data_IF_115225391140
#
_entry.id   IF_115225391140
#
_cell.length_a   1.000
_cell.length_b   1.000
_cell.length_c   1.000
_cell.angle_alpha   90.00
_cell.angle_beta   90.00
_cell.angle_gamma   90.00
#
_symmetry.space_group_name_H-M   'P 1'
#
loop_
_entity.id
_entity.type
_entity.pdbx_description
1 polymer ?
#
# COMPACT_ATOMS: atom_id res chain seq x y z
N UNK A 1 24.24 15.34 0.54
CA UNK A 1 23.92 14.64 0.86
C UNK A 1 22.37 14.44 1.86
N UNK A 2 21.72 14.04 1.33
CA UNK A 2 19.96 14.41 1.80
C UNK A 2 20.24 13.54 3.17
N UNK A 3 20.10 14.70 4.39
CA UNK A 3 19.45 14.42 5.73
C UNK A 3 18.43 13.32 5.86
N UNK A 4 17.97 12.17 6.29
CA UNK A 4 17.11 11.73 5.99
C UNK A 4 16.89 12.01 7.68
N UNK A 5 15.80 12.23 7.94
CA UNK A 5 15.16 12.57 9.93
C UNK A 5 15.10 11.02 10.32
N UNK A 6 15.56 11.40 11.27
CA UNK A 6 15.67 9.74 12.23
C UNK A 6 14.49 9.43 12.71
N UNK A 7 13.31 10.25 12.97
CA UNK A 7 11.49 9.88 12.66
C UNK A 7 11.37 8.80 11.88
N UNK A 8 12.24 8.69 10.31
CA UNK A 8 11.56 8.16 9.70
C UNK A 8 12.16 6.70 9.61
N UNK A 9 13.12 6.87 10.51
CA UNK A 9 13.61 5.41 10.83
C UNK A 9 13.71 4.56 12.42
N UNK A 10 13.18 5.92 13.43
CA UNK A 10 13.06 5.41 14.52
C UNK A 10 11.29 4.96 14.63
N UNK A 11 10.57 4.99 14.08
CA UNK A 11 9.05 4.40 14.60
C UNK A 11 9.01 3.38 13.55
N UNK A 12 9.50 2.81 12.42
CA UNK A 12 9.72 1.44 11.72
C UNK A 12 10.52 0.83 12.84
N UNK A 13 11.48 1.09 13.49
CA UNK A 13 12.21 0.19 14.52
C UNK A 13 12.07 -0.28 15.34
N UNK A 14 11.27 0.84 16.47
CA UNK A 14 10.47 0.51 17.39
C UNK A 14 8.84 -0.80 16.91
N UNK A 15 8.36 -0.78 16.05
CA UNK A 15 7.59 -1.61 15.33
C UNK A 15 8.19 -3.08 15.59
N UNK A 16 9.55 -2.70 14.81
CA UNK A 16 9.74 -4.27 14.40
C UNK A 16 10.39 -4.49 15.72
N UNK A 17 11.19 -4.00 16.82
CA UNK A 17 11.43 -4.34 18.14
C UNK A 17 9.95 -5.04 18.79
N UNK A 18 8.69 -4.30 18.69
CA UNK A 18 7.68 -4.91 19.54
C UNK A 18 7.06 -6.29 18.94
N UNK A 19 7.94 -6.55 17.77
CA UNK A 19 7.33 -7.36 16.80
C UNK A 19 7.44 -8.95 17.38
N UNK A 20 8.85 -8.74 17.45
CA UNK A 20 9.58 -10.18 18.59
C UNK A 20 8.72 -10.20 19.67
N UNK A 21 7.97 -9.38 20.30
CA UNK A 21 7.86 -9.64 21.80
C UNK A 21 6.27 -10.87 21.74
N UNK A 22 6.26 -11.70 22.55
CA UNK A 22 5.19 -12.27 22.48
C UNK A 22 4.02 -11.84 23.30
N UNK A 23 3.37 -10.46 23.33
CA UNK A 23 2.32 -9.85 23.68
C UNK A 23 2.40 -8.62 22.52
N UNK A 24 2.65 -9.13 21.19
CA UNK A 24 2.50 -8.36 19.92
C UNK A 24 1.40 -7.77 19.77
N UNK A 25 0.36 -8.83 19.86
CA UNK A 25 -1.33 -7.98 19.64
C UNK A 25 -1.86 -7.48 20.94
N UNK A 26 -1.56 -6.88 21.69
CA UNK A 26 -2.08 -6.49 23.21
C UNK A 26 -2.99 -4.88 22.71
N UNK A 27 -4.14 -4.69 23.19
CA UNK A 27 -4.82 -3.79 23.02
C UNK A 27 -3.89 -2.18 23.12
N UNK A 28 -3.06 -2.48 24.21
CA UNK A 28 -2.19 -1.43 24.99
C UNK A 28 -1.32 -1.22 23.72
N UNK A 29 -0.55 -1.81 23.42
CA UNK A 29 0.42 -1.61 22.34
C UNK A 29 -0.21 -1.55 20.78
N UNK A 30 -1.46 -1.50 20.25
CA UNK A 30 -1.98 -0.88 19.42
C UNK A 30 -2.40 0.18 19.51
N UNK A 31 -3.20 0.91 20.86
CA UNK A 31 -3.17 2.12 20.83
C UNK A 31 -2.18 2.56 21.37
N UNK A 32 -0.83 2.24 21.46
CA UNK A 32 0.86 3.52 21.58
C UNK A 32 1.31 3.29 20.13
N UNK A 33 1.43 2.41 19.10
CA UNK A 33 1.86 2.62 17.93
C UNK A 33 0.74 3.66 17.41
N UNK A 34 -0.20 3.26 17.59
CA UNK A 34 -1.43 3.65 16.83
C UNK A 34 -0.70 5.71 16.84
N UNK A 35 -1.27 5.90 18.37
CA UNK A 35 -1.07 7.44 18.67
C UNK A 35 0.45 7.34 18.25
N UNK A 36 1.78 7.37 18.29
CA UNK A 36 3.13 7.87 18.18
C UNK A 36 2.96 7.77 16.87
N UNK A 37 2.77 7.55 15.68
CA UNK A 37 2.14 7.39 14.53
C UNK A 37 1.19 8.48 14.00
N UNK A 38 0.66 8.83 14.46
CA UNK A 38 -0.25 10.06 14.47
C UNK A 38 0.45 11.36 14.92
N UNK A 39 1.18 10.67 16.30
CA UNK A 39 1.88 12.44 16.73
C UNK A 39 3.24 12.74 15.10
N UNK A 40 3.69 11.28 14.95
CA UNK A 40 5.00 11.88 13.73
C UNK A 40 4.17 11.93 12.68
N UNK A 41 3.23 10.92 12.19
CA UNK A 41 3.21 11.64 10.71
C UNK A 41 1.90 12.38 10.26
N UNK A 42 0.81 12.13 11.05
CA UNK A 42 -0.49 13.25 10.48
C UNK A 42 -0.35 14.94 11.28
N UNK A 43 0.57 14.77 12.40
CA UNK A 43 1.02 16.24 12.62
C UNK A 43 2.35 17.00 11.89
N UNK A 44 2.87 15.67 10.87
CA UNK A 44 3.88 16.54 10.01
C UNK A 44 3.62 17.22 9.22
N UNK A 45 4.18 18.62 8.74
CA UNK A 45 4.30 19.48 7.83
C UNK A 45 5.15 18.89 6.80
N UNK A 46 5.70 18.17 6.61
CA UNK A 46 6.16 17.42 5.40
C UNK A 46 4.95 16.65 4.30
N UNK A 47 5.92 17.02 3.03
CA UNK A 47 4.89 16.08 1.71
C UNK A 47 5.35 16.94 0.55
N UNK A 48 5.36 16.12 -0.78
CA UNK A 48 5.57 16.78 -1.30
C UNK A 48 4.14 17.43 -2.10
N UNK A 49 3.24 16.87 -2.16
CA UNK A 49 2.29 17.71 -2.14
C UNK A 49 1.02 18.52 -1.65
N UNK A 50 1.55 19.20 -0.26
CA UNK A 50 1.30 19.59 1.06
C UNK A 50 0.88 21.39 0.81
N UNK A 51 1.38 21.70 -0.12
CA UNK A 51 1.25 22.68 -0.51
C UNK A 51 -0.15 22.74 -1.97
N UNK A 52 0.29 22.04 -2.65
CA UNK A 52 -0.96 21.65 -4.01
C UNK A 52 -2.14 21.44 -2.96
N UNK A 53 -2.13 20.20 -2.04
CA UNK A 53 -3.62 20.04 -1.09
C UNK A 53 -4.02 22.09 -0.42
N UNK A 54 -3.47 22.29 0.08
CA UNK A 54 -3.65 23.66 1.22
C UNK A 54 -3.68 24.21 -0.42
N UNK A 55 -3.50 24.51 -1.27
CA UNK A 55 -4.37 25.71 -2.00
C UNK A 55 -5.54 24.96 -2.84
N UNK A 56 -5.41 24.08 -2.68
CA UNK A 56 -6.85 23.57 -3.65
C UNK A 56 -8.41 23.63 -1.90
N UNK A 57 -8.15 23.69 -1.11
CA UNK A 57 -8.37 23.71 0.43
C UNK A 57 -8.85 25.56 0.27
N UNK A 58 -7.75 26.07 -0.01
CA UNK A 58 -8.05 27.30 -0.20
C UNK A 58 -9.37 27.95 -1.52
N UNK A 59 -9.08 27.55 -2.60
CA UNK A 59 -9.93 27.54 -3.74
C UNK A 59 -11.28 27.18 -2.69
N UNK A 60 -11.59 26.32 -2.47
CA UNK A 60 -12.76 25.62 -2.17
C UNK A 60 -13.44 27.20 -1.35
N UNK A 61 -12.58 27.84 -0.77
CA UNK A 61 -13.42 28.69 0.27
C UNK A 61 -13.68 29.80 -0.73
N UNK A 62 -13.20 30.44 -1.68
CA UNK A 62 -13.20 31.08 -2.86
C UNK A 62 -14.78 30.94 -3.68
N UNK A 63 -14.92 29.94 -3.66
CA UNK A 63 -16.36 29.70 -4.21
C UNK A 63 -16.47 28.88 -5.65
N UNK A 64 -14.95 28.49 -5.70
CA UNK A 64 -14.78 27.81 -6.76
C UNK A 64 -15.66 26.52 -6.89
N UNK A 65 -16.28 26.18 -8.39
CA UNK A 65 -17.26 25.03 -7.87
C UNK A 65 -16.22 23.31 -7.90
N UNK A 66 -17.07 22.59 -7.30
CA UNK A 66 -16.73 21.60 -6.82
C UNK A 66 -15.85 20.90 -7.99
N UNK A 67 -16.90 20.81 -9.27
CA UNK A 67 -15.85 20.21 -10.64
C UNK A 67 -15.09 21.13 -11.21
N UNK A 68 -15.05 22.46 -10.47
CA UNK A 68 -13.19 23.27 -10.98
C UNK A 68 -12.17 23.11 -9.91
N UNK A 69 -12.74 22.62 -9.43
CA UNK A 69 -11.22 21.57 -8.05
C UNK A 69 -10.65 20.91 -9.21
N UNK A 70 -9.39 20.39 -9.44
CA UNK A 70 -8.87 19.15 -10.16
C UNK A 70 -8.60 18.19 -8.82
N UNK A 71 -9.94 17.51 -8.23
CA UNK A 71 -9.66 16.79 -7.36
C UNK A 71 -11.40 15.78 -7.44
N UNK A 72 -11.03 14.71 -6.82
CA UNK A 72 -11.88 13.81 -7.09
C UNK A 72 -13.42 13.80 -5.66
N UNK A 73 -14.34 13.88 -6.28
CA UNK A 73 -15.65 14.59 -5.85
C UNK A 73 -15.84 14.01 -3.74
N UNK A 74 -15.83 13.04 -3.68
CA UNK A 74 -15.39 12.93 -2.10
C UNK A 74 -14.15 13.43 -1.63
N UNK A 75 -12.89 13.49 -1.95
CA UNK A 75 -12.25 14.73 -1.56
C UNK A 75 -12.50 15.84 -1.36
N UNK A 76 -13.08 16.65 -2.29
CA UNK A 76 -13.69 18.35 -2.16
C UNK A 76 -14.94 17.87 -1.18
N UNK A 77 -15.76 17.15 -1.32
CA UNK A 77 -16.95 17.41 -0.41
C UNK A 77 -16.37 17.74 1.42
N UNK A 78 -15.52 16.91 1.32
CA UNK A 78 -14.61 16.76 2.97
C UNK A 78 -13.99 18.29 3.43
N UNK A 79 -13.21 18.77 2.16
CA UNK A 79 -12.84 20.09 2.77
C UNK A 79 -13.57 21.03 2.37
N UNK A 80 -15.08 21.09 1.91
CA UNK A 80 -16.39 22.13 1.60
C UNK A 80 -16.88 21.64 3.41
N UNK A 81 -16.88 20.73 3.95
CA UNK A 81 -17.69 19.71 5.15
C UNK A 81 -16.75 20.76 6.34
N UNK A 82 -15.44 20.58 6.12
CA UNK A 82 -13.87 20.92 6.96
C UNK A 82 -14.57 22.75 6.98
N UNK A 83 -14.02 23.52 6.28
CA UNK A 83 -14.31 25.02 5.87
C UNK A 83 -15.87 25.16 6.78
N UNK A 84 -16.78 24.63 6.51
CA UNK A 84 -18.37 24.85 6.92
C UNK A 84 -17.96 24.88 8.83
N UNK A 85 -17.02 24.36 8.87
CA UNK A 85 -17.18 24.06 10.58
C UNK A 85 -15.93 24.77 11.03
N UNK A 86 -15.37 25.51 10.38
CA UNK A 86 -14.50 26.37 10.95
C UNK A 86 -12.86 25.93 11.14
N UNK A 87 -12.99 25.08 9.94
CA UNK A 87 -11.46 24.18 10.19
C UNK A 87 -10.66 25.01 9.25
N UNK A 88 -9.17 25.01 9.58
CA UNK A 88 -8.29 25.33 8.57
C UNK A 88 -7.90 24.50 7.78
N UNK A 89 -7.00 24.22 7.30
CA UNK A 89 -6.60 23.09 6.21
C UNK A 89 -5.70 22.26 6.81
N UNK A 90 -4.61 23.16 7.92
CA UNK A 90 -3.53 22.06 8.56
C UNK A 90 -4.96 21.34 9.94
N UNK A 91 -5.68 21.84 10.41
CA UNK A 91 -6.50 21.09 11.38
C UNK A 91 -7.40 19.88 10.48
N UNK A 92 -7.89 20.32 9.02
CA UNK A 92 -8.84 19.14 8.40
C UNK A 92 -7.40 18.46 8.34
N UNK A 93 -6.92 18.26 7.50
CA UNK A 93 -5.29 17.30 7.25
C UNK A 93 -5.12 16.18 8.70
N UNK A 94 -4.74 17.04 9.69
CA UNK A 94 -4.43 16.25 10.86
C UNK A 94 -5.57 15.43 10.93
N UNK A 95 -6.93 16.16 11.63
CA UNK A 95 -8.24 14.66 11.26
C UNK A 95 -8.30 13.84 10.52
N UNK A 96 -8.13 14.01 9.48
CA UNK A 96 -8.60 13.26 8.25
C UNK A 96 -7.35 11.83 8.20
N UNK A 97 -5.66 12.37 8.16
CA UNK A 97 -5.39 11.46 8.07
C UNK A 97 -5.10 10.85 9.67
N UNK A 98 -5.41 11.09 10.89
CA UNK A 98 -5.35 10.84 12.07
C UNK A 98 -6.53 9.81 12.29
N UNK A 99 -7.89 10.05 11.67
CA UNK A 99 -9.07 8.89 11.46
C UNK A 99 -8.56 8.00 10.59
N UNK A 100 -7.97 7.70 9.06
CA UNK A 100 -7.50 7.31 8.03
C UNK A 100 -6.45 5.77 8.77
N UNK A 101 -5.69 6.91 9.74
CA UNK A 101 -4.56 5.89 10.39
C UNK A 101 -5.36 5.07 11.05
N UNK A 102 -6.25 5.46 12.09
CA UNK A 102 -6.75 4.91 12.50
C UNK A 102 -7.98 3.26 12.44
N UNK A 103 -8.50 3.79 11.13
CA UNK A 103 -8.99 2.80 10.43
C UNK A 103 -8.02 1.65 9.51
N UNK A 104 -6.75 2.03 9.36
CA UNK A 104 -5.38 1.60 8.47
C UNK A 104 -5.43 0.47 9.80
N UNK A 105 -5.01 0.82 10.96
CA UNK A 105 -3.92 -0.15 12.03
C UNK A 105 -5.28 -0.68 12.60
N UNK A 106 -6.61 -0.48 12.40
CA UNK A 106 -7.45 -1.49 13.31
C UNK A 106 -7.60 -2.53 12.08
N UNK A 107 -7.77 -2.40 10.96
CA UNK A 107 -7.44 -3.14 9.69
C UNK A 107 -6.69 -4.60 10.26
N UNK A 108 -5.14 -3.58 10.13
CA UNK A 108 -4.00 -4.94 10.52
C UNK A 108 -4.18 -5.43 12.03
N UNK A 109 -4.47 -4.56 12.71
CA UNK A 109 -5.02 -5.11 14.22
C UNK A 109 -5.62 -6.33 14.56
N UNK A 110 -6.97 -6.43 12.84
CA UNK A 110 -7.81 -7.37 13.11
C UNK A 110 -7.56 -8.84 11.93
N UNK A 111 -6.65 -8.43 11.01
CA UNK A 111 -6.47 -9.17 9.82
C UNK A 111 -4.75 -10.20 9.97
N UNK A 112 -3.99 -9.37 10.94
CA UNK A 112 -2.47 -9.97 11.19
C UNK A 112 -2.43 -10.36 12.53
N UNK A 113 -1.75 -11.68 12.49
CA UNK A 113 -1.20 -12.40 13.73
C UNK A 113 -0.31 -11.34 14.29
N UNK A 114 0.36 -10.58 13.64
CA UNK A 114 1.90 -9.63 14.21
C UNK A 114 1.76 -8.57 14.09
N UNK A 115 0.36 -7.46 14.65
CA UNK A 115 0.38 -6.00 14.03
C UNK A 115 1.73 -5.09 14.52
N UNK A 116 2.23 -4.96 14.75
CA UNK A 116 3.38 -3.74 14.82
C UNK A 116 3.97 -4.77 13.80
N UNK A 117 4.33 -5.81 13.23
CA UNK A 117 5.45 -6.32 12.29
C UNK A 117 4.39 -6.02 10.75
N UNK A 118 3.49 -5.84 11.12
CA UNK A 118 2.33 -5.08 9.57
C UNK A 118 2.55 -3.39 9.97
N UNK A 119 2.84 -3.18 10.63
CA UNK A 119 2.83 -1.07 10.92
C UNK A 119 4.23 -1.18 10.22
N UNK A 120 5.28 -1.88 10.85
CA UNK A 120 6.76 -1.74 10.57
C UNK A 120 6.98 -1.91 8.78
N UNK A 121 5.72 -3.01 8.30
CA UNK A 121 6.31 -3.50 6.63
C UNK A 121 5.33 -1.69 5.93
N UNK A 122 4.16 -1.51 6.54
CA UNK A 122 3.41 -0.34 6.38
C UNK A 122 4.22 0.91 6.04
N UNK A 123 5.22 1.05 6.94
CA UNK A 123 5.84 2.43 7.36
C UNK A 123 6.80 2.23 6.38
N UNK A 124 7.78 1.30 6.42
CA UNK A 124 8.68 0.87 5.36
C UNK A 124 8.17 0.77 4.09
N UNK A 125 7.10 0.21 3.44
CA UNK A 125 6.61 -0.04 2.06
C UNK A 125 5.74 1.47 1.43
N UNK A 126 5.08 2.29 2.55
CA UNK A 126 3.70 2.96 1.73
C UNK A 126 3.76 4.44 2.83
N UNK A 127 4.66 4.54 3.71
CA UNK A 127 4.46 5.86 4.33
C UNK A 127 4.53 6.96 3.64
N UNK A 128 4.97 7.67 2.57
CA UNK A 128 4.64 8.02 1.75
C UNK A 128 3.45 8.58 1.45
N UNK A 129 2.34 7.67 1.39
CA UNK A 129 1.29 7.98 1.47
C UNK A 129 0.37 8.65 2.31
N UNK A 130 1.19 8.21 3.48
CA UNK A 130 0.79 8.50 4.50
C UNK A 130 0.75 10.81 4.48
N UNK A 131 1.76 10.62 4.43
CA UNK A 131 2.29 12.27 4.50
C UNK A 131 2.54 12.72 3.01
N UNK A 132 2.07 12.45 1.48
CA UNK A 132 2.00 13.18 1.26
C UNK A 132 1.00 12.59 -0.27
N UNK A 133 0.58 11.47 -0.49
CA UNK A 133 -0.35 10.83 -1.32
C UNK A 133 -1.74 10.98 -0.13
N UNK A 134 -2.39 11.79 -0.02
CA UNK A 134 -3.62 11.31 1.15
C UNK A 134 -4.83 10.42 0.49
N UNK A 135 -5.39 10.94 -0.57
CA UNK A 135 -6.67 10.49 -1.06
C UNK A 135 -6.77 9.03 -1.38
N UNK A 136 -4.90 8.57 -2.16
CA UNK A 136 -4.19 7.48 -2.01
C UNK A 136 -4.40 6.43 -0.69
N UNK A 137 -3.96 7.16 0.26
CA UNK A 137 -3.81 6.74 1.87
C UNK A 137 -5.61 6.24 2.40
N UNK A 138 -6.64 7.41 2.24
CA UNK A 138 -7.63 7.23 2.21
C UNK A 138 -8.05 5.05 1.29
N UNK A 139 -7.71 5.41 0.31
CA UNK A 139 -8.45 4.59 -0.94
C UNK A 139 -7.93 3.26 0.08
N UNK A 140 -6.53 3.29 0.16
CA UNK A 140 -5.55 2.14 1.23
C UNK A 140 -6.47 1.44 2.06
N UNK A 141 -6.79 2.40 3.22
CA UNK A 141 -7.02 2.32 4.76
C UNK A 141 -8.62 1.66 4.67
N UNK A 142 -9.40 2.30 3.49
CA UNK A 142 -11.10 1.83 3.26
C UNK A 142 -10.58 0.55 2.41
N UNK A 143 -9.64 0.30 1.47
CA UNK A 143 -10.22 -0.61 0.81
C UNK A 143 -9.73 -1.79 1.63
N UNK A 144 -9.12 -2.06 2.62
CA UNK A 144 -8.99 -3.10 3.45
C UNK A 144 -10.51 -3.74 4.56
N UNK A 145 -11.12 -2.45 4.66
CA UNK A 145 -12.31 -2.90 5.65
C UNK A 145 -13.16 -3.04 4.38
N UNK A 146 -13.21 -3.33 3.43
CA UNK A 146 -14.33 -4.05 2.53
C UNK A 146 -13.49 -4.95 1.60
N UNK A 147 -12.67 -5.06 1.98
CA UNK A 147 -11.67 -6.54 1.59
C UNK A 147 -12.04 -7.38 2.98
N UNK A 148 -11.87 -7.08 3.45
CA UNK A 148 -12.32 -7.80 5.06
C UNK A 148 -13.85 -8.36 5.11
N UNK A 149 -14.83 -7.26 4.71
CA UNK A 149 -15.87 -7.51 4.31
C UNK A 149 -16.44 -8.67 3.59
N UNK A 150 -15.88 -8.72 2.24
CA UNK A 150 -15.80 -9.38 1.50
C UNK A 150 -15.74 -11.13 1.76
N UNK A 151 -14.21 -11.03 2.62
CA UNK A 151 -13.72 -11.94 3.31
C UNK A 151 -14.84 -12.79 4.56
N UNK A 152 -15.74 -11.78 4.61
CA UNK A 152 -16.38 -12.37 5.64
C UNK A 152 -17.87 -13.04 5.26
N UNK A 153 -18.31 -12.90 3.59
CA UNK A 153 -19.19 -13.49 2.90
C UNK A 153 -20.08 -12.54 2.62
N UNK A 154 -19.87 -11.05 2.78
CA UNK A 154 -20.52 -9.70 2.44
C UNK A 154 -20.40 -9.10 1.56
N UNK A 155 -20.21 -9.50 0.35
CA UNK A 155 -20.11 -9.11 -1.04
C UNK A 155 -20.63 -8.18 -1.07
N UNK A 156 -22.02 -7.57 -1.23
CA UNK A 156 -23.36 -6.79 -1.62
C UNK A 156 -22.13 -5.50 -1.11
N UNK A 157 -22.14 -5.76 0.48
CA UNK A 157 -21.32 -4.35 1.24
C UNK A 157 -20.03 -4.13 0.32
N UNK A 158 -19.02 -4.85 0.68
CA UNK A 158 -17.93 -4.70 0.33
C UNK A 158 -17.83 -3.57 -1.60
N UNK A 159 -18.03 -4.48 -2.27
CA UNK A 159 -18.81 -3.88 -3.77
C UNK A 159 -19.35 -2.00 -3.46
N UNK A 160 -20.22 -2.16 -2.88
CA UNK A 160 -21.14 -1.06 -2.67
C UNK A 160 -19.72 0.30 -1.77
N UNK A 161 -18.82 -0.12 -0.83
CA UNK A 161 -18.11 0.45 -0.06
C UNK A 161 -16.77 0.79 -1.26
N UNK A 162 -16.54 -0.32 -2.13
CA UNK A 162 -15.55 0.14 -3.02
C UNK A 162 -16.11 1.05 -4.55
N UNK A 163 -17.04 0.75 -4.48
CA UNK A 163 -17.90 1.44 -5.75
C UNK A 163 -17.71 3.31 -5.32
N UNK A 164 -18.05 3.34 -3.46
CA UNK A 164 -17.71 4.56 -3.18
C UNK A 164 -16.54 5.04 -2.83
N UNK A 165 -15.67 4.39 -2.99
CA UNK A 165 -14.44 4.83 -2.83
C UNK A 165 -13.79 5.57 -3.96
N UNK A 166 -14.71 4.77 -4.91
CA UNK A 166 -13.98 6.00 -6.46
C UNK A 166 -14.21 7.48 -6.25
N UNK A 167 -15.16 7.91 -5.25
CA UNK A 167 -15.01 8.95 -5.21
C UNK A 167 -13.97 9.89 -4.64
N UNK A 168 -13.34 9.04 -3.72
CA UNK A 168 -11.63 9.70 -3.19
C UNK A 168 -10.85 9.55 -4.16
N UNK A 169 -10.66 8.38 -4.94
CA UNK A 169 -9.32 8.27 -5.63
C UNK A 169 -10.05 7.19 -7.00
N UNK A 170 -9.35 7.26 -8.00
CA UNK A 170 -9.52 6.18 -9.14
C UNK A 170 -8.95 4.95 -8.89
N UNK A 171 -8.00 5.14 -8.41
CA UNK A 171 -6.97 3.50 -7.77
C UNK A 171 -7.98 2.67 -7.26
N UNK A 172 -9.28 2.98 -6.68
CA UNK A 172 -10.13 1.95 -6.19
C UNK A 172 -10.49 1.28 -6.96
N UNK A 173 -10.53 0.97 -8.24
CA UNK A 173 -11.33 0.54 -9.26
C UNK A 173 -10.30 -0.92 -9.04
N UNK A 174 -8.99 -0.88 -8.38
CA UNK A 174 -7.96 -2.32 -8.85
C UNK A 174 -8.70 -3.04 -7.59
N UNK A 175 -8.78 -2.96 -6.16
CA UNK A 175 -9.42 -4.04 -5.34
C UNK A 175 -11.10 -3.88 -5.50
N UNK A 176 -11.90 -3.24 -6.33
CA UNK A 176 -13.42 -3.35 -6.91
C UNK A 176 -13.19 -4.58 -8.04
N UNK A 177 -12.18 -4.58 -8.97
CA UNK A 177 -11.73 -5.25 -9.80
C UNK A 177 -11.77 -6.65 -9.23
N UNK A 178 -10.72 -6.59 -8.22
CA UNK A 178 -9.83 -8.04 -7.04
C UNK A 178 -11.23 -8.63 -7.00
N UNK A 179 -11.81 -8.18 -6.53
CA UNK A 179 -13.18 -8.51 -5.78
C UNK A 179 -14.29 -9.06 -6.74
N UNK A 180 -14.58 -8.42 -7.88
CA UNK A 180 -15.13 -8.95 -8.64
C UNK A 180 -14.89 -10.13 -9.60
N UNK A 181 -13.87 -10.19 -9.64
CA UNK A 181 -13.33 -11.41 -10.72
C UNK A 181 -13.29 -12.03 -9.49
N UNK A 182 -13.04 -12.23 -8.03
CA UNK A 182 -12.69 -13.53 -7.19
C UNK A 182 -14.58 -13.65 -7.09
N UNK A 183 -15.26 -12.98 -7.00
CA UNK A 183 -16.47 -13.32 -6.53
C UNK A 183 -16.67 -14.10 -7.79
N UNK A 184 -16.46 -13.70 -9.19
CA UNK A 184 -16.78 -15.05 -10.23
C UNK A 184 -16.00 -16.09 -10.19
N UNK A 185 -15.01 -16.09 -9.88
CA UNK A 185 -14.17 -17.78 -9.98
C UNK A 185 -14.37 -18.38 -8.57
N UNK A 186 -15.30 -17.93 -7.11
CA UNK A 186 -15.16 -18.64 -6.06
C UNK A 186 -15.86 -19.60 -6.40
N UNK A 187 -16.92 -19.95 -7.41
CA UNK A 187 -17.68 -21.21 -7.80
C UNK A 187 -16.74 -22.15 -8.48
N UNK A 188 -15.24 -22.09 -8.97
CA UNK A 188 -14.97 -23.00 -9.91
C UNK A 188 -13.81 -23.05 -9.26
N UNK A 189 -12.61 -22.07 -8.86
CA UNK A 189 -11.28 -22.18 -8.80
C UNK A 189 -10.49 -21.65 -7.52
N UNK A 190 -10.64 -22.02 -6.52
CA UNK A 190 -9.69 -21.78 -5.43
C UNK A 190 -8.53 -22.31 -5.02
N UNK A 191 -8.57 -24.10 -5.81
CA UNK A 191 -7.52 -24.54 -5.98
C UNK A 191 -6.69 -24.36 -7.06
N UNK A 192 -6.83 -23.56 -8.16
CA UNK A 192 -6.26 -23.45 -9.51
C UNK A 192 -5.37 -22.07 -9.26
N UNK A 193 -5.82 -21.48 -8.55
CA UNK A 193 -4.14 -20.35 -8.17
C UNK A 193 -3.44 -20.66 -7.49
N UNK A 194 -3.76 -21.57 -6.48
CA UNK A 194 -2.58 -22.39 -5.69
C UNK A 194 -1.56 -23.08 -6.32
N UNK A 195 -2.34 -23.96 -7.09
CA UNK A 195 -1.23 -24.96 -7.94
C UNK A 195 -0.36 -24.25 -8.59
N UNK A 196 -1.32 -23.09 -9.48
CA UNK A 196 -0.30 -21.95 -10.30
C UNK A 196 0.84 -21.36 -9.69
N UNK A 197 0.36 -20.99 -8.52
CA UNK A 197 1.89 -20.34 -7.81
C UNK A 197 2.60 -21.51 -7.44
N UNK A 198 1.82 -22.45 -6.70
CA UNK A 198 3.12 -23.47 -5.89
C UNK A 198 4.33 -24.49 -7.21
N UNK A 199 3.54 -24.43 -7.95
CA UNK A 199 4.71 -24.72 -9.40
C UNK A 199 5.14 -24.04 -10.63
N UNK A 200 4.43 -23.07 -10.58
CA UNK A 200 5.18 -22.18 -11.96
C UNK A 200 4.73 -20.83 -11.69
N UNK A 201 5.41 -20.47 -10.32
CA UNK A 201 5.02 -18.95 -9.22
C UNK A 201 6.08 -18.15 -9.65
N UNK A 202 7.66 -18.76 -9.55
CA UNK A 202 8.59 -17.88 -10.05
C UNK A 202 9.09 -18.26 -11.54
N UNK A 203 8.69 -18.83 -12.49
CA UNK A 203 8.66 -18.86 -13.83
C UNK A 203 7.62 -17.82 -14.59
N UNK A 204 6.68 -17.54 -13.66
CA UNK A 204 5.59 -16.60 -14.60
C UNK A 204 6.22 -14.98 -13.93
N UNK A 205 7.07 -14.94 -12.67
CA UNK A 205 7.70 -13.63 -12.60
C UNK A 205 8.61 -13.69 -13.80
N UNK A 206 9.55 -14.06 -14.27
CA UNK A 206 10.67 -14.34 -15.32
C UNK A 206 9.34 -13.72 -16.31
N UNK A 207 8.67 -15.20 -16.87
CA UNK A 207 7.59 -14.08 -17.70
C UNK A 207 7.54 -12.65 -18.03
N UNK A 208 6.98 -12.60 -17.01
CA UNK A 208 6.17 -10.97 -16.59
C UNK A 208 7.33 -10.30 -17.19
N UNK A 209 9.04 -10.52 -16.65
CA UNK A 209 10.11 -9.79 -16.69
C UNK A 209 10.01 -9.65 -18.28
N UNK A 210 10.07 -10.72 -19.40
CA UNK A 210 10.15 -10.46 -20.74
C UNK A 210 9.08 -9.49 -21.44
N UNK A 211 7.80 -9.60 -20.59
CA UNK A 211 6.45 -9.13 -21.14
C UNK A 211 6.83 -7.82 -20.85
N UNK A 212 7.41 -7.18 -19.65
CA UNK A 212 8.12 -5.68 -19.59
C UNK A 212 9.03 -5.03 -20.34
N UNK A 213 10.03 -5.72 -20.82
CA UNK A 213 11.41 -5.90 -22.07
C UNK A 213 10.15 -5.44 -23.46
N UNK A 214 9.37 -6.53 -23.76
CA UNK A 214 8.66 -6.01 -24.90
C UNK A 214 7.53 -5.23 -24.54
N UNK A 215 6.95 -4.66 -23.52
CA UNK A 215 6.20 -3.59 -23.60
C UNK A 215 7.36 -2.12 -23.53
N UNK A 216 7.90 -2.07 -22.85
CA UNK A 216 8.87 -0.83 -22.95
C UNK A 216 9.45 -0.86 -24.51
N UNK A 217 10.09 -1.87 -25.22
CA UNK A 217 9.88 -1.21 -26.34
C UNK A 217 8.81 -0.86 -27.79
N UNK A 218 7.30 -1.58 -27.41
CA UNK A 218 6.53 -1.02 -27.77
C UNK A 218 5.90 0.91 -27.11
N UNK A 219 5.93 0.82 -25.97
CA UNK A 219 5.37 2.32 -25.65
C UNK A 219 6.77 3.51 -26.12
N UNK A 220 7.99 3.09 -26.86
CA UNK A 220 9.04 4.11 -27.44
C UNK A 220 8.15 4.43 -28.77
N UNK A 221 7.52 3.48 -29.57
CA UNK A 221 7.01 3.90 -30.63
C UNK A 221 5.72 4.99 -30.54
N UNK A 222 6.30 6.01 -31.18
CA UNK A 222 5.89 7.40 -31.25
C UNK A 222 4.48 7.58 -31.25
N UNK A 223 3.74 6.60 -32.08
CA UNK A 223 2.32 6.62 -32.13
C UNK A 223 1.51 6.35 -30.83
N UNK A 224 2.08 5.45 -30.20
CA UNK A 224 1.96 4.63 -28.92
C UNK A 224 1.43 5.87 -27.95
N UNK A 225 3.21 6.33 -27.94
CA UNK A 225 3.20 7.18 -26.68
C UNK A 225 2.22 8.37 -26.68
N UNK A 226 1.96 8.72 -28.15
CA UNK A 226 1.02 10.04 -27.98
C UNK A 226 -0.31 9.44 -27.95
N UNK A 227 -1.05 8.70 -28.32
CA UNK A 227 -1.85 8.29 -27.65
C UNK A 227 -1.95 7.83 -26.23
N UNK A 228 -1.40 6.88 -25.52
CA UNK A 228 -1.15 7.50 -24.14
C UNK A 228 -0.65 8.86 -23.21
N UNK A 229 -0.59 9.44 -23.80
CA UNK A 229 -0.37 11.28 -23.34
C UNK A 229 -1.78 11.49 -23.57
N UNK A 230 -2.50 11.58 -24.45
CA UNK A 230 -4.06 11.94 -24.60
C UNK A 230 -4.81 10.89 -23.60
N UNK A 231 -4.72 9.61 -23.26
CA UNK A 231 -5.48 9.19 -22.47
C UNK A 231 -5.24 9.33 -20.93
N UNK A 232 -4.02 9.19 -20.76
CA UNK A 232 -3.25 9.91 -19.46
C UNK A 232 -3.08 11.15 -18.83
N UNK A 233 -3.83 11.92 -19.59
CA UNK A 233 -4.11 13.45 -19.46
C UNK A 233 -2.68 14.38 -18.91
N UNK A 234 -2.42 15.44 -19.95
CA UNK A 234 -1.28 16.64 -19.61
C UNK A 234 -0.31 16.24 -18.73
N UNK A 235 0.02 15.02 -18.16
CA UNK A 235 1.36 15.01 -17.45
C UNK A 235 2.74 14.78 -18.46
N UNK A 236 3.58 15.46 -18.22
CA UNK A 236 4.66 15.63 -19.36
C UNK A 236 5.40 14.22 -19.23
N UNK A 237 5.72 13.78 -18.23
CA UNK A 237 6.14 12.20 -17.64
C UNK A 237 6.36 10.81 -18.14
N UNK A 238 5.66 10.39 -18.88
CA UNK A 238 5.18 9.10 -19.25
C UNK A 238 6.63 8.29 -20.06
N UNK A 239 7.98 9.04 -18.93
CA UNK A 239 8.93 8.09 -19.60
C UNK A 239 8.63 6.33 -19.15
N UNK A 240 8.96 5.31 -20.42
CA UNK A 240 8.82 4.09 -19.66
C UNK A 240 10.26 3.94 -19.59
N UNK A 241 10.43 3.62 -18.00
CA UNK A 241 11.78 3.18 -17.67
C UNK A 241 11.78 1.15 -17.92
N UNK A 242 12.80 0.93 -18.14
CA UNK A 242 12.82 -0.69 -18.42
C UNK A 242 13.51 -1.52 -17.07
N UNK A 243 14.42 -0.41 -16.51
CA UNK A 243 14.95 -0.97 -14.69
C UNK A 243 14.84 0.26 -13.97
N UNK A 244 14.71 0.29 -12.89
CA UNK A 244 14.86 1.14 -11.47
C UNK A 244 15.09 0.77 -10.00
N UNK A 245 15.79 1.21 -9.52
CA UNK A 245 16.04 0.57 -8.04
C UNK A 245 14.53 0.38 -6.94
N UNK A 246 13.40 0.88 -7.49
CA UNK A 246 12.14 0.87 -7.33
C UNK A 246 11.55 -0.49 -7.35
N UNK A 247 12.01 -0.69 -9.04
CA UNK A 247 11.17 -2.27 -9.72
C UNK A 247 12.02 -3.19 -8.84
N UNK A 248 13.47 -2.96 -8.78
CA UNK A 248 13.96 -4.51 -8.67
C UNK A 248 14.01 -4.65 -6.79
N UNK A 249 13.91 -3.31 -6.25
CA UNK A 249 13.58 -3.93 -4.68
C UNK A 249 11.99 -4.87 -4.62
N UNK A 250 11.16 -4.29 -5.39
CA UNK A 250 9.58 -4.59 -4.90
C UNK A 250 9.69 -5.86 -6.14
N UNK A 251 10.36 -6.27 -6.57
CA UNK A 251 10.31 -7.82 -7.74
C UNK A 251 11.32 -8.27 -6.52
N UNK A 252 12.10 -8.50 -6.26
CA UNK A 252 12.98 -9.25 -4.68
C UNK A 252 12.02 -9.50 -3.85
N UNK A 253 11.19 -8.21 -3.20
CA UNK A 253 10.35 -8.59 -2.71
C UNK A 253 9.25 -9.45 -2.92
N UNK A 254 8.75 -9.27 -3.94
CA UNK A 254 7.64 -10.05 -4.42
C UNK A 254 8.24 -11.43 -4.57
N UNK A 255 9.28 -12.17 -4.91
CA UNK A 255 10.41 -13.48 -5.19
C UNK A 255 9.98 -13.91 -3.80
N UNK A 256 10.13 -13.28 -2.80
CA UNK A 256 11.11 -13.18 -1.40
C UNK A 256 9.35 -14.00 -0.79
N UNK A 257 8.65 -13.27 -1.41
CA UNK A 257 6.73 -13.71 -0.77
C UNK A 257 6.06 -15.08 -1.30
N UNK A 258 6.89 -15.09 -3.06
CA UNK A 258 6.48 -16.26 -3.38
C UNK A 258 7.31 -17.55 -2.69
N UNK A 259 8.41 -17.55 -2.45
CA UNK A 259 8.74 -18.62 -1.86
C UNK A 259 8.24 -18.98 -0.60
N UNK A 260 8.16 -17.80 0.34
CA UNK A 260 7.51 -18.26 1.81
C UNK A 260 5.45 -18.85 1.35
N UNK A 261 5.27 -18.33 0.33
CA UNK A 261 3.71 -18.84 0.10
C UNK A 261 4.25 -19.96 -0.68
N UNK A 262 5.16 -20.80 -1.20
CA UNK A 262 5.16 -22.29 -1.55
C UNK A 262 5.59 -22.86 -0.90
N UNK A 263 6.51 -22.59 0.86
CA UNK A 263 6.62 -23.63 1.57
C UNK A 263 5.41 -23.37 2.86
N UNK A 264 4.27 -22.70 2.75
CA UNK A 264 3.74 -22.69 3.66
C UNK A 264 2.01 -22.87 2.44
N UNK A 265 1.87 -23.81 2.25
CA UNK A 265 0.31 -24.02 1.43
C UNK A 265 -0.35 -24.25 2.63
N UNK A 266 -1.30 -23.25 2.50
CA UNK A 266 -2.10 -23.62 3.74
C UNK A 266 -3.53 -23.13 2.90
N UNK A 267 -4.93 -24.11 3.37
CA UNK A 267 -6.25 -24.17 2.83
C UNK A 267 -6.58 -22.67 3.05
N UNK A 268 -5.73 -21.58 4.03
CA UNK A 268 -6.54 -20.59 4.31
C UNK A 268 -7.54 -19.67 3.24
N UNK A 269 -8.33 -19.32 3.40
CA UNK A 269 -9.25 -18.58 2.10
C UNK A 269 -8.67 -17.07 2.19
N UNK A 270 -8.62 -16.36 3.41
CA UNK A 270 -7.99 -15.16 3.71
C UNK A 270 -7.11 -14.97 2.88
N UNK A 271 -5.97 -15.91 3.59
CA UNK A 271 -4.60 -15.84 2.91
C UNK A 271 -4.74 -15.79 1.30
N UNK A 272 -5.12 -17.00 0.41
CA UNK A 272 -5.52 -17.18 -0.96
C UNK A 272 -5.67 -15.98 -1.52
N UNK A 273 -6.93 -15.15 -0.76
CA UNK A 273 -7.38 -14.32 -1.45
C UNK A 273 -6.34 -12.92 -1.59
N UNK A 274 -5.69 -12.67 -0.49
CA UNK A 274 -4.99 -11.44 -0.10
C UNK A 274 -3.59 -11.80 -1.27
N UNK A 275 -3.52 -13.09 -1.29
CA UNK A 275 -1.86 -13.25 -2.15
C UNK A 275 -2.20 -13.24 -3.20
N UNK A 276 -3.44 -13.58 -4.02
CA UNK A 276 -3.65 -14.03 -5.29
C UNK A 276 -4.23 -12.24 -5.64
N UNK A 277 -4.68 -11.52 -5.03
CA UNK A 277 -4.58 -9.60 -5.30
C UNK A 277 -3.63 -9.20 -5.53
N UNK A 278 -2.43 -9.42 -4.38
CA UNK A 278 -1.15 -9.11 -4.48
C UNK A 278 0.00 -9.60 -5.40
N UNK A 279 -0.38 -10.58 -5.67
CA UNK A 279 0.32 -11.49 -6.66
C UNK A 279 0.15 -11.17 -8.22
N UNK A 280 -1.05 -10.95 -8.50
CA UNK A 280 -1.82 -10.21 -9.88
C UNK A 280 -1.51 -8.76 -9.27
N UNK A 281 -1.49 -7.73 -8.49
CA UNK A 281 -1.41 -6.69 -8.31
C UNK A 281 0.23 -6.49 -8.88
N UNK A 282 1.26 -6.61 -8.09
CA UNK A 282 2.78 -6.76 -8.54
C UNK A 282 3.26 -7.73 -9.93
N UNK A 283 2.45 -8.89 -10.64
CA UNK A 283 2.49 -8.85 -11.60
C UNK A 283 2.68 -8.04 -12.78
N UNK A 284 1.22 -7.46 -12.48
CA UNK A 284 0.74 -6.01 -13.37
C UNK A 284 2.05 -5.03 -13.52
N UNK A 285 2.48 -4.23 -12.36
CA UNK A 285 3.11 -3.45 -12.07
C UNK A 285 4.59 -3.75 -12.78
N UNK A 286 5.18 -5.34 -12.60
CA UNK A 286 6.63 -5.55 -13.25
C UNK A 286 6.26 -5.60 -14.55
N UNK A 287 5.01 -5.76 -14.92
CA UNK A 287 4.78 -6.23 -16.77
C UNK A 287 4.92 -4.26 -17.62
N UNK A 288 4.18 -3.33 -16.90
CA UNK A 288 3.82 -2.27 -17.50
C UNK A 288 5.42 -1.31 -17.10
N UNK A 289 5.79 -0.60 -18.01
CA UNK A 289 6.87 -0.20 -17.81
C UNK A 289 6.95 1.27 -17.56
N UNK A 290 5.75 1.42 -16.87
CA UNK A 290 5.33 3.05 -16.52
C UNK A 290 5.39 2.79 -15.10
N UNK A 291 5.96 2.59 -14.27
CA UNK A 291 6.45 2.88 -13.04
C UNK A 291 5.81 3.60 -11.83
N UNK A 292 5.74 4.86 -11.96
CA UNK A 292 5.36 5.55 -11.65
C UNK A 292 3.58 5.39 -11.11
N UNK A 293 2.91 5.32 -12.42
CA UNK A 293 1.58 5.71 -12.56
C UNK A 293 1.20 3.94 -12.37
N UNK A 294 1.77 3.07 -12.53
CA UNK A 294 1.60 1.87 -11.76
C UNK A 294 1.60 1.24 -10.44
N UNK A 295 2.88 2.23 -10.15
CA UNK A 295 2.98 2.17 -8.34
C UNK A 295 2.07 2.93 -7.96
N UNK A 296 1.28 3.97 -8.52
CA UNK A 296 -0.07 4.72 -7.86
C UNK A 296 -1.06 3.65 -7.92
N UNK A 297 -1.40 3.42 -9.23
CA UNK A 297 -2.71 2.39 -9.01
C UNK A 297 -2.54 0.74 -8.49
N UNK A 298 -1.41 0.50 -8.24
CA UNK A 298 -1.62 -0.94 -7.46
C UNK A 298 -1.11 -0.45 -6.15
N UNK A 299 -1.07 0.51 -5.34
CA UNK A 299 -0.78 0.55 -4.25
C UNK A 299 -1.64 0.10 -3.20
N UNK A 300 -3.06 0.47 -3.61
CA UNK A 300 -4.46 -0.01 -2.61
C UNK A 300 -4.39 -1.68 -2.56
N UNK A 301 -3.75 -2.56 -3.76
CA UNK A 301 -3.31 -3.65 -3.21
C UNK A 301 -2.26 -4.16 -3.02
N UNK A 302 -0.91 -3.37 -3.07
CA UNK A 302 0.61 -3.75 -2.81
C UNK A 302 0.15 -4.15 -1.27
N UNK A 303 -0.65 -2.71 -0.54
CA UNK A 303 -0.98 -2.82 0.89
C UNK A 303 -1.14 -4.34 1.82
N UNK A 304 -1.88 -4.92 1.01
CA UNK A 304 -1.85 -5.80 1.40
C UNK A 304 -1.11 -7.07 1.83
N UNK A 305 0.46 -7.00 1.53
CA UNK A 305 1.41 -7.45 1.60
C UNK A 305 2.14 -7.27 3.19
N UNK A 306 1.73 -6.07 3.57
CA UNK A 306 1.78 -5.84 4.92
C UNK A 306 1.10 -6.79 5.93
N UNK A 307 -0.23 -7.72 5.30
CA UNK A 307 -0.72 -8.39 6.07
C UNK A 307 -0.16 -10.00 5.96
N UNK A 308 0.26 -10.28 4.52
CA UNK A 308 0.18 -11.44 3.82
C UNK A 308 1.91 -11.90 4.81
N UNK A 309 2.39 -11.15 4.84
CA UNK A 309 4.15 -11.30 5.43
C UNK A 309 3.88 -11.54 6.78
N UNK A 310 3.45 -10.78 7.78
CA UNK A 310 3.14 -11.39 9.62
C UNK A 310 2.18 -12.73 9.46
N UNK A 311 1.21 -12.92 8.50
CA UNK A 311 0.40 -14.36 8.50
C UNK A 311 1.19 -15.17 7.82
N UNK A 312 1.94 -15.51 6.85
CA UNK A 312 2.78 -16.32 6.86
C UNK A 312 4.24 -17.11 7.69
N UNK A 313 4.06 -15.95 8.09
CA UNK A 313 5.36 -16.24 9.51
C UNK A 313 4.70 -16.59 10.79
N UNK A 314 3.57 -15.91 10.76
CA UNK A 314 3.50 -15.91 12.47
C UNK A 314 2.29 -17.12 12.76
N UNK A 315 1.15 -17.76 11.55
CA UNK A 315 0.28 -18.23 11.89
C UNK A 315 0.46 -20.02 12.21
N UNK A 316 1.65 -20.51 11.62
CA UNK A 316 1.59 -21.72 11.63
C UNK A 316 3.04 -21.49 12.94
N UNK A 317 2.97 -20.97 14.39
CA UNK A 317 4.31 -21.39 15.45
C UNK A 317 3.45 -22.45 16.36
N UNK A 318 2.02 -22.53 16.15
CA UNK A 318 1.29 -23.83 16.74
C UNK A 318 1.26 -25.50 16.17
N UNK A 319 1.89 -25.54 15.20
CA UNK A 319 2.20 -26.69 14.86
C UNK A 319 3.53 -26.68 15.45
N UNK A 320 3.48 -27.64 16.61
CA UNK A 320 4.69 -28.33 16.65
C UNK A 320 5.66 -29.45 16.02
N UNK A 321 5.09 -29.58 14.96
CA UNK A 321 5.22 -30.54 13.93
C UNK A 321 6.56 -30.21 12.84
N UNK A 322 6.85 -28.98 12.33
CA UNK A 322 7.68 -28.51 11.36
C UNK A 322 8.96 -28.09 12.26
N UNK A 323 10.11 -29.42 11.67
CA UNK A 323 11.45 -29.62 12.16
C UNK A 323 12.10 -28.16 11.98
N UNK A 324 13.41 -28.30 12.75
CA UNK A 324 14.28 -27.03 13.27
C UNK A 324 14.54 -26.14 11.99
N UNK A 325 14.85 -27.10 10.63
CA UNK A 325 15.00 -26.46 9.52
C UNK A 325 14.26 -25.55 8.75
N UNK A 326 12.81 -25.87 8.95
CA UNK A 326 11.70 -24.87 7.80
C UNK A 326 11.85 -23.58 9.09
N UNK A 327 11.95 -23.65 10.35
CA UNK A 327 11.56 -22.48 10.88
C UNK A 327 13.12 -21.28 10.97
N UNK A 328 14.39 -22.18 10.67
CA UNK A 328 15.81 -21.46 10.29
C UNK A 328 15.33 -20.80 8.91
N UNK A 329 14.77 -21.64 7.75
CA UNK A 329 14.60 -20.51 6.42
C UNK A 329 13.51 -20.08 6.41
N UNK A 330 12.36 -20.09 7.06
CA UNK A 330 11.64 -18.24 7.71
C UNK A 330 12.01 -17.43 8.15
N UNK A 331 13.18 -17.42 8.99
CA UNK A 331 13.67 -16.83 9.89
C UNK A 331 15.01 -15.61 8.83
N UNK A 332 15.07 -16.66 7.64
CA UNK A 332 16.45 -16.02 6.65
C UNK A 332 15.38 -15.06 5.79
N UNK A 333 14.67 -15.47 5.55
CA UNK A 333 13.79 -14.97 4.64
C UNK A 333 12.94 -13.38 5.07
N UNK A 334 12.36 -13.42 5.96
CA UNK A 334 11.98 -12.59 7.65
C UNK A 334 13.23 -11.51 7.20
N UNK A 335 14.03 -12.19 7.73
CA UNK A 335 15.55 -10.73 7.57
C UNK A 335 15.43 -10.44 6.30
N UNK A 336 15.75 -11.03 4.79
CA UNK A 336 15.47 -10.38 3.97
C UNK A 336 14.65 -9.31 3.56
N UNK A 337 13.22 -10.14 3.95
CA UNK A 337 12.11 -8.85 4.26
C UNK A 337 11.97 -7.52 4.45
N UNK A 338 12.75 -7.64 5.35
CA UNK A 338 13.16 -6.25 6.30
C UNK A 338 14.27 -5.82 6.09
N UNK A 339 15.32 -6.29 5.38
CA UNK A 339 16.05 -5.42 4.81
C UNK A 339 16.14 -4.83 3.39
N UNK A 340 15.16 -5.59 2.65
CA UNK A 340 14.77 -5.01 1.52
C UNK A 340 13.64 -3.85 1.53
N UNK A 341 12.92 -3.89 3.01
CA UNK A 341 11.88 -3.00 3.29
C UNK A 341 12.72 -1.87 3.90
N UNK A 342 13.78 -1.59 4.20
CA UNK A 342 14.71 -0.55 4.84
C UNK A 342 15.18 -0.33 3.28
N UNK A 343 15.97 -0.62 2.74
CA UNK A 343 16.21 -0.20 1.45
C UNK A 343 15.35 0.07 0.61
N UNK A 344 13.87 -0.06 0.37
CA UNK A 344 12.55 0.47 -0.45
C UNK A 344 12.66 1.76 0.43
N UNK A 345 12.18 1.66 2.01
CA UNK A 345 12.13 3.17 2.87
C UNK A 345 13.21 4.40 2.29
N UNK A 346 14.44 3.88 2.80
CA UNK A 346 15.36 4.30 2.19
C UNK A 346 15.26 5.50 0.63
N UNK A 347 15.17 4.55 -0.13
CA UNK A 347 14.73 5.15 -1.29
C UNK A 347 13.38 5.63 -1.81
N UNK A 348 12.37 5.87 -1.12
CA UNK A 348 11.46 6.25 -0.77
C UNK A 348 11.56 8.07 -0.08
N UNK A 349 12.42 7.45 0.91
CA UNK A 349 12.86 8.80 1.56
C UNK A 349 13.84 10.36 0.86
N UNK A 350 14.83 9.42 0.31
CA UNK A 350 15.88 9.93 -0.86
C UNK A 350 15.06 10.94 -1.76
N UNK A 351 14.13 10.23 -2.48
CA UNK A 351 13.58 11.42 -3.91
C UNK A 351 12.65 11.49 -3.25
N UNK A 352 11.85 11.89 -2.79
CA UNK A 352 10.35 12.38 -2.18
C UNK A 352 10.53 13.58 -0.88
N UNK A 353 11.37 13.12 -0.15
CA UNK A 353 11.37 14.16 1.39
C UNK A 353 12.50 14.51 1.28
N UNK A 354 13.38 14.10 0.39
CA UNK A 354 15.15 14.76 0.69
C UNK A 354 15.31 16.43 0.84
N UNK A 355 13.90 17.21 0.13
CA UNK A 355 14.18 18.26 -0.24
C UNK A 355 13.48 19.14 0.81
N UNK A 356 12.66 18.90 2.14
CA UNK A 356 12.93 19.36 3.04
C UNK A 356 12.73 18.91 4.52
N UNK A 357 13.14 19.96 5.22
CA UNK A 357 13.34 19.26 6.77
C UNK A 357 12.38 18.75 7.06
N UNK A 358 12.23 17.41 8.34
CA UNK A 358 10.95 16.79 8.18
C UNK A 358 10.64 18.31 9.88
N UNK A 359 9.05 18.71 9.78
CA UNK A 359 8.96 19.74 10.25
C UNK A 359 7.41 19.23 10.98
N UNK A 360 7.19 19.51 12.19
CA UNK A 360 5.99 18.81 12.88
C UNK A 360 5.14 20.14 13.86
N UNK A 361 4.12 19.88 13.41
CA UNK A 361 2.99 21.18 13.67
C UNK A 361 3.13 21.41 15.51
N UNK A 362 3.49 20.43 16.51
CA UNK A 362 3.42 20.17 17.62
C UNK A 362 4.92 20.78 18.54
N UNK A 363 5.68 20.68 16.89
CA UNK A 363 7.16 20.86 18.10
C UNK A 363 7.94 21.77 17.27
N UNK A 364 7.52 22.33 16.36
CA UNK A 364 8.17 23.26 15.71
C UNK A 364 8.62 23.34 14.20
#
# INVERSE_FOLDING_TARGET
>A
MYKIEPVFWVFPSICLLFSFDKRRNSRLRFWFITILFILFYSFSLNGADYEGYNSLFEEVLVGSSIREIHGELGYGLLMVFAQKIGMDYQIFRIVLLSVTSVVLFSMLYKMSPNFPLSVFFFTSLFIIYAISAYRQYIVMAFSLVWIYEFVKGNARKAIVGLVGLLFFHITAIIPLAFVLIYKSMRERQTTSIKIFVDKNGIIFIAVVFLLRIFNFYILKISIVNSVLGIIISNRADINPTLFSAGLASRTIFLFFIVILFQYKSSNDKLLMLLFGCYYIGMTLYIAVPLEFFMGRLMNSVNVLSTIIVPYMVYRHHDDRFLGSTVASSNRIVLSILIIVSYVILFNQLSNQIGYTPYTNYLFG
#
